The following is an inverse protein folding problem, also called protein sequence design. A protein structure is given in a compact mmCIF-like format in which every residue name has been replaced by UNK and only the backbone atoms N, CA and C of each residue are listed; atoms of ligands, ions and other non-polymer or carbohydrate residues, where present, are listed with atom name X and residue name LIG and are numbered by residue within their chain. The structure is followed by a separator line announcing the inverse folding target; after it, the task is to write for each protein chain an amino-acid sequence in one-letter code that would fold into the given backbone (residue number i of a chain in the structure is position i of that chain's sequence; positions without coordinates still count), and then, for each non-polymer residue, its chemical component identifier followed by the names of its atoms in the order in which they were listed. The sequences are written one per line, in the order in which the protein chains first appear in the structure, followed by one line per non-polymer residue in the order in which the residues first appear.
data_IF_299126962111
#
_entry.id   IF_299126962111
#
_cell.length_a   1.000
_cell.length_b   1.000
_cell.length_c   1.000
_cell.angle_alpha   90.00
_cell.angle_beta   90.00
_cell.angle_gamma   90.00
#
_symmetry.space_group_name_H-M   'P 1'
#
loop_
_entity.id
_entity.type
_entity.pdbx_description
1 polymer ?
#
# COMPACT_ATOMS: atom_id res chain seq x y z
N UNK A 1 -25.86 -18.26 -21.20
CA UNK A 1 -24.33 -19.15 -20.42
C UNK A 1 -23.31 -18.39 -20.60
N UNK A 2 -22.94 -18.09 -19.70
CA UNK A 2 -20.97 -17.74 -19.74
C UNK A 2 -20.16 -18.99 -19.84
N UNK A 3 -19.51 -18.56 -21.02
CA UNK A 3 -18.52 -19.25 -21.57
C UNK A 3 -16.93 -19.00 -21.32
N UNK A 4 -16.51 -20.13 -20.42
CA UNK A 4 -15.21 -19.87 -20.21
C UNK A 4 -14.33 -20.08 -21.64
N UNK A 5 -13.16 -18.56 -21.46
CA UNK A 5 -12.41 -18.38 -22.52
C UNK A 5 -11.08 -18.31 -21.96
N UNK A 6 -10.55 -18.96 -22.97
CA UNK A 6 -8.98 -19.80 -22.88
C UNK A 6 -8.29 -19.02 -24.44
N UNK A 7 -7.02 -18.03 -24.53
CA UNK A 7 -6.58 -17.82 -25.37
C UNK A 7 -5.40 -17.76 -25.02
N UNK A 8 -4.18 -17.91 -26.10
CA UNK A 8 -3.06 -18.87 -26.35
C UNK A 8 -2.31 -17.62 -27.19
N UNK A 9 -0.87 -17.02 -26.88
CA UNK A 9 -0.07 -16.77 -28.43
C UNK A 9 -0.69 -15.75 -28.96
N UNK A 10 -1.84 -14.56 -28.58
CA UNK A 10 -2.62 -13.58 -29.46
C UNK A 10 -2.25 -12.38 -29.19
N UNK A 11 -1.97 -11.82 -30.10
CA UNK A 11 -1.85 -9.93 -30.24
C UNK A 11 -3.35 -9.77 -30.27
N UNK A 12 -3.94 -9.20 -29.95
CA UNK A 12 -5.01 -8.44 -30.18
C UNK A 12 -4.56 -6.71 -30.70
N UNK A 13 -5.68 -6.11 -31.25
CA UNK A 13 -4.79 -4.90 -31.21
C UNK A 13 -5.21 -4.02 -30.28
N UNK A 14 -6.47 -3.70 -29.98
CA UNK A 14 -7.00 -3.02 -28.78
C UNK A 14 -8.64 -4.10 -28.67
N UNK A 15 -8.82 -3.92 -27.19
CA UNK A 15 -9.92 -4.83 -26.80
C UNK A 15 -10.24 -3.71 -26.17
N UNK A 16 -12.09 -3.52 -26.56
CA UNK A 16 -12.89 -2.67 -26.16
C UNK A 16 -14.25 -4.11 -25.70
N UNK A 17 -14.59 -4.17 -24.43
CA UNK A 17 -15.78 -4.77 -23.81
C UNK A 17 -16.98 -3.92 -23.25
N UNK A 18 -18.03 -4.16 -23.67
CA UNK A 18 -19.19 -3.41 -23.11
C UNK A 18 -20.37 -4.59 -22.23
N UNK A 19 -20.48 -4.78 -20.67
CA UNK A 19 -21.82 -5.43 -20.55
C UNK A 19 -21.62 -7.21 -20.95
N UNK A 20 -20.42 -7.41 -20.68
CA UNK A 20 -20.13 -8.90 -20.97
C UNK A 20 -20.24 -9.72 -19.46
N UNK A 21 -20.55 -10.76 -19.52
CA UNK A 21 -20.41 -11.94 -18.39
C UNK A 21 -19.73 -13.37 -18.81
N UNK A 22 -18.63 -13.00 -18.96
CA UNK A 22 -17.64 -14.47 -19.42
C UNK A 22 -17.75 -15.17 -18.16
N UNK A 23 -17.56 -16.70 -18.55
CA UNK A 23 -16.84 -17.27 -17.34
C UNK A 23 -15.91 -17.21 -16.83
N UNK A 24 -14.84 -18.16 -16.64
CA UNK A 24 -13.74 -18.09 -16.28
C UNK A 24 -12.92 -17.75 -17.52
N UNK A 25 -11.97 -17.06 -17.17
CA UNK A 25 -11.18 -16.13 -18.53
C UNK A 25 -9.49 -16.42 -18.32
N UNK A 26 -9.05 -17.17 -19.07
CA UNK A 26 -7.42 -17.51 -18.94
C UNK A 26 -6.61 -17.10 -20.05
N UNK A 27 -5.54 -16.21 -19.76
CA UNK A 27 -4.25 -15.78 -21.15
C UNK A 27 -3.26 -16.54 -20.59
N UNK A 28 -2.98 -16.89 -21.85
CA UNK A 28 -1.12 -17.32 -21.75
C UNK A 28 -0.01 -16.13 -22.61
N UNK A 29 0.35 -15.51 -22.85
CA UNK A 29 1.24 -14.72 -23.66
C UNK A 29 0.45 -14.22 -24.77
N UNK A 30 -0.23 -12.95 -23.89
CA UNK A 30 -0.83 -12.19 -25.05
C UNK A 30 -0.49 -10.94 -24.80
N UNK A 31 -0.31 -10.51 -26.01
CA UNK A 31 -0.01 -8.67 -26.28
C UNK A 31 -0.94 -7.95 -26.59
N UNK A 32 -1.85 -7.69 -26.00
CA UNK A 32 -3.11 -6.78 -26.24
C UNK A 32 -2.33 -5.46 -26.25
N UNK A 33 -2.63 -4.37 -27.35
CA UNK A 33 -2.59 -3.12 -26.80
C UNK A 33 -3.06 -2.53 -26.19
N UNK A 34 -4.23 -1.54 -26.42
CA UNK A 34 -5.56 -0.88 -25.48
C UNK A 34 -6.40 -1.74 -24.70
N UNK A 35 -6.66 -1.92 -23.39
CA UNK A 35 -7.70 -2.95 -22.87
C UNK A 35 -8.50 -1.68 -21.99
N UNK A 36 -10.32 -1.95 -22.39
CA UNK A 36 -11.13 -1.09 -22.00
C UNK A 36 -12.47 -1.83 -21.76
N UNK A 37 -12.46 -1.87 -20.73
CA UNK A 37 -13.92 -2.86 -20.12
C UNK A 37 -15.21 -1.99 -19.30
N UNK A 38 -15.92 -2.27 -19.74
CA UNK A 38 -17.20 -1.76 -18.73
C UNK A 38 -18.13 -2.41 -18.32
N UNK A 39 -18.43 -2.37 -17.43
CA UNK A 39 -19.78 -3.21 -16.65
C UNK A 39 -19.71 -4.79 -17.48
N UNK A 40 -18.21 -5.27 -16.76
CA UNK A 40 -17.81 -6.58 -17.26
C UNK A 40 -18.34 -7.58 -15.67
N UNK A 41 -18.23 -8.79 -15.37
CA UNK A 41 -18.78 -9.83 -14.33
C UNK A 41 -17.65 -10.88 -14.97
N UNK A 42 -16.68 -10.87 -14.95
CA UNK A 42 -16.18 -12.27 -14.97
C UNK A 42 -15.79 -13.18 -14.22
N UNK A 43 -16.05 -14.64 -13.69
CA UNK A 43 -15.55 -15.40 -12.96
C UNK A 43 -13.91 -15.23 -12.70
N UNK A 44 -13.32 -15.52 -12.51
CA UNK A 44 -11.86 -15.82 -12.20
C UNK A 44 -11.35 -15.64 -13.31
N UNK A 45 -10.51 -15.13 -13.18
CA UNK A 45 -9.36 -14.57 -14.58
C UNK A 45 -7.65 -14.91 -14.07
N UNK A 46 -7.33 -16.01 -15.03
CA UNK A 46 -5.45 -16.07 -14.98
C UNK A 46 -5.05 -15.81 -15.81
N UNK A 47 -3.49 -14.29 -15.82
CA UNK A 47 -3.59 -13.67 -16.32
C UNK A 47 -1.41 -14.64 -16.45
N UNK A 48 -0.99 -14.89 -17.60
CA UNK A 48 0.43 -15.15 -17.64
C UNK A 48 0.89 -14.92 -18.97
N UNK A 49 2.29 -13.95 -17.96
CA UNK A 49 3.10 -13.60 -19.32
C UNK A 49 1.89 -12.74 -20.50
N UNK A 50 1.42 -11.61 -19.82
CA UNK A 50 0.62 -10.18 -20.72
C UNK A 50 1.20 -9.03 -20.58
N UNK A 51 1.59 -8.69 -21.75
CA UNK A 51 2.26 -7.04 -21.94
C UNK A 51 1.21 -5.82 -22.86
N UNK A 52 -0.45 -5.64 -22.07
CA UNK A 52 -1.00 -4.88 -22.24
C UNK A 52 -0.24 -3.22 -22.58
N UNK A 53 -0.91 -2.64 -23.48
CA UNK A 53 -0.94 -1.48 -23.22
C UNK A 53 -1.35 -0.42 -22.18
N UNK A 54 -2.27 0.40 -22.26
CA UNK A 54 -3.08 1.18 -21.39
C UNK A 54 -4.16 -0.01 -21.01
N UNK A 55 -4.95 -0.53 -20.01
CA UNK A 55 -5.66 -1.08 -18.96
C UNK A 55 -6.40 -0.02 -18.28
N UNK A 56 -8.05 -0.10 -18.85
CA UNK A 56 -8.80 1.11 -18.38
C UNK A 56 -10.39 -0.37 -18.09
N UNK A 57 -10.43 -0.12 -17.06
CA UNK A 57 -11.83 -0.51 -16.18
C UNK A 57 -12.43 0.45 -15.71
N UNK A 58 -13.99 -0.20 -16.16
CA UNK A 58 -15.00 0.81 -15.48
C UNK A 58 -16.43 -0.51 -14.85
N UNK A 59 -16.41 -0.53 -13.08
CA UNK A 59 -17.55 -1.36 -13.31
C UNK A 59 -16.98 -2.50 -13.50
N UNK A 60 -16.09 -3.58 -12.75
CA UNK A 60 -15.71 -4.50 -13.25
C UNK A 60 -16.45 -5.31 -11.84
N UNK A 61 -16.39 -6.88 -11.93
CA UNK A 61 -16.35 -7.56 -10.43
C UNK A 61 -16.09 -9.08 -10.71
N UNK A 62 -14.85 -8.75 -11.04
CA UNK A 62 -14.27 -10.34 -11.28
C UNK A 62 -14.89 -11.32 -10.14
N UNK A 63 -15.09 -12.58 -10.21
CA UNK A 63 -14.16 -13.14 -8.76
C UNK A 63 -12.46 -13.31 -8.41
N UNK A 64 -12.19 -14.28 -8.61
CA UNK A 64 -10.49 -14.04 -8.19
C UNK A 64 -9.72 -13.29 -9.24
N UNK A 65 -8.55 -13.11 -9.25
CA UNK A 65 -7.94 -12.34 -10.18
C UNK A 65 -6.21 -12.87 -9.97
N UNK A 66 -5.42 -13.65 -10.57
CA UNK A 66 -4.21 -13.85 -10.66
C UNK A 66 -3.43 -13.47 -11.70
N UNK A 67 -2.22 -12.40 -11.50
CA UNK A 67 -1.50 -12.16 -12.91
C UNK A 67 0.11 -12.68 -12.32
N UNK A 68 0.61 -13.14 -13.28
CA UNK A 68 2.00 -13.64 -13.46
C UNK A 68 2.82 -13.04 -14.47
N UNK A 69 3.71 -12.23 -14.21
CA UNK A 69 4.38 -11.71 -15.38
C UNK A 69 3.51 -11.09 -15.84
N UNK A 70 3.30 -9.81 -15.69
CA UNK A 70 2.66 -8.86 -16.09
C UNK A 70 3.10 -7.34 -16.31
N UNK A 71 3.09 -6.87 -17.38
CA UNK A 71 4.03 -5.30 -17.99
C UNK A 71 2.96 -4.41 -18.18
N UNK A 72 2.07 -4.11 -18.02
CA UNK A 72 1.09 -2.80 -18.13
C UNK A 72 1.93 -1.94 -18.95
N UNK A 73 1.53 -0.35 -19.69
CA UNK A 73 1.95 0.44 -19.46
C UNK A 73 1.36 1.30 -18.35
N UNK A 74 0.07 1.68 -18.58
CA UNK A 74 -0.94 2.52 -17.24
C UNK A 74 -2.22 1.68 -17.00
N UNK A 75 -2.74 1.40 -15.64
CA UNK A 75 -3.71 0.81 -15.17
C UNK A 75 -4.28 2.07 -14.67
N UNK A 76 -5.70 1.83 -14.97
CA UNK A 76 -6.70 2.98 -14.73
C UNK A 76 -8.04 2.10 -13.92
N UNK A 77 -8.07 1.72 -13.13
CA UNK A 77 -9.22 0.90 -12.52
C UNK A 77 -10.56 2.22 -11.87
N UNK A 78 -11.71 2.11 -12.04
CA UNK A 78 -12.77 2.67 -11.48
C UNK A 78 -13.71 2.14 -10.98
N UNK A 79 -13.99 1.65 -10.02
CA UNK A 79 -15.23 1.04 -9.02
C UNK A 79 -14.66 -0.76 -9.37
N UNK A 80 -14.38 -1.40 -9.20
CA UNK A 80 -13.45 -2.51 -9.89
C UNK A 80 -13.91 -3.17 -7.85
N UNK A 81 -14.15 -4.63 -7.79
CA UNK A 81 -14.59 -5.31 -6.57
C UNK A 81 -14.21 -6.80 -7.07
N UNK A 82 -13.10 -6.78 -7.16
CA UNK A 82 -12.79 -8.44 -7.18
C UNK A 82 -13.08 -9.38 -5.98
N UNK A 83 -12.65 -10.31 -5.60
CA UNK A 83 -12.92 -11.36 -4.55
C UNK A 83 -11.14 -11.19 -4.01
N UNK A 84 -10.52 -11.88 -4.38
CA UNK A 84 -8.88 -12.16 -4.20
C UNK A 84 -8.12 -11.89 -5.21
N UNK A 85 -6.86 -10.58 -4.84
CA UNK A 85 -6.06 -10.42 -5.97
C UNK A 85 -4.30 -10.89 -5.90
N UNK A 86 -4.34 -11.67 -6.40
CA UNK A 86 -2.97 -12.21 -6.56
C UNK A 86 -1.82 -11.50 -7.76
N UNK A 87 -0.92 -10.79 -7.45
CA UNK A 87 0.16 -10.14 -8.05
C UNK A 87 1.41 -10.88 -8.08
N UNK A 88 2.36 -11.45 -9.23
CA UNK A 88 3.48 -11.65 -9.25
C UNK A 88 4.48 -11.18 -10.10
N UNK A 89 5.22 -10.89 -9.91
CA UNK A 89 6.67 -9.94 -10.99
C UNK A 89 5.44 -9.35 -11.85
N UNK A 90 4.74 -8.48 -11.15
CA UNK A 90 4.42 -7.51 -12.06
C UNK A 90 5.07 -5.86 -12.49
N UNK A 91 4.66 -5.51 -13.47
CA UNK A 91 5.69 -4.09 -13.54
C UNK A 91 4.74 -3.33 -13.90
N UNK A 92 3.54 -2.47 -14.07
CA UNK A 92 3.25 -1.30 -14.03
C UNK A 92 3.69 0.16 -14.29
N UNK A 93 3.76 0.91 -15.76
CA UNK A 93 4.37 2.04 -15.50
C UNK A 93 3.02 2.58 -14.20
N UNK A 94 2.28 3.30 -14.83
CA UNK A 94 1.33 4.02 -13.41
C UNK A 94 0.07 3.86 -13.14
N UNK A 95 -0.48 3.54 -11.47
CA UNK A 95 -1.57 2.85 -11.46
C UNK A 95 -2.23 3.93 -10.85
N UNK A 96 -3.39 3.99 -11.08
CA UNK A 96 -4.54 5.06 -10.53
C UNK A 96 -6.13 3.81 -10.07
N UNK A 97 -6.15 4.40 -9.26
CA UNK A 97 -7.20 3.61 -8.44
C UNK A 97 -8.15 4.60 -8.15
N UNK A 98 -9.82 4.26 -8.38
CA UNK A 98 -10.75 5.17 -7.56
C UNK A 98 -11.91 3.98 -7.24
N UNK A 99 -12.10 3.78 -6.28
CA UNK A 99 -13.40 2.86 -5.63
C UNK A 99 -12.48 1.44 -5.81
N UNK A 100 -11.89 1.00 -5.00
CA UNK A 100 -10.98 -0.68 -5.12
C UNK A 100 -11.85 -1.02 -3.84
N UNK A 101 -12.64 -1.75 -4.09
CA UNK A 101 -12.49 -3.09 -2.73
C UNK A 101 -12.45 -4.83 -2.47
N UNK A 102 -10.94 -5.15 -2.93
CA UNK A 102 -11.02 -6.47 -2.77
C UNK A 102 -10.81 -6.88 -1.49
N UNK A 103 -11.16 -8.50 -1.45
CA UNK A 103 -11.10 -8.70 -0.20
C UNK A 103 -9.91 -9.00 0.49
N UNK A 104 -8.77 -10.00 -0.28
CA UNK A 104 -7.57 -9.78 -0.20
C UNK A 104 -6.68 -9.01 -1.12
N UNK A 105 -5.45 -8.75 -0.74
CA UNK A 105 -4.45 -8.24 -1.67
C UNK A 105 -3.09 -8.94 -1.47
N UNK A 106 -2.14 -9.96 -2.65
CA UNK A 106 -0.77 -10.67 -2.64
C UNK A 106 0.09 -10.30 -2.97
N UNK A 107 0.86 -9.16 -3.45
CA UNK A 107 1.72 -8.91 -4.33
C UNK A 107 2.88 -9.27 -4.08
N UNK A 108 4.27 -10.33 -5.15
CA UNK A 108 5.14 -10.87 -4.67
C UNK A 108 6.40 -10.08 -6.03
N UNK A 109 7.13 -9.16 -5.56
CA UNK A 109 7.86 -8.92 -6.91
C UNK A 109 7.64 -8.28 -7.32
N UNK A 110 7.09 -7.03 -7.21
CA UNK A 110 6.47 -6.17 -7.91
C UNK A 110 7.10 -4.60 -7.73
N UNK A 111 7.26 -4.06 -9.25
CA UNK A 111 8.11 -2.80 -9.51
C UNK A 111 6.83 -1.63 -9.43
N UNK A 112 6.33 -0.84 -9.49
CA UNK A 112 5.45 0.12 -9.83
C UNK A 112 6.07 1.79 -9.61
N UNK A 113 5.76 2.13 -11.12
CA UNK A 113 6.04 3.49 -10.90
C UNK A 113 5.41 4.98 -9.70
N UNK A 114 4.17 4.98 -10.50
CA UNK A 114 3.18 6.09 -9.89
C UNK A 114 1.94 5.82 -9.12
N UNK A 115 1.92 5.70 -8.22
CA UNK A 115 0.72 5.16 -7.46
C UNK A 115 -0.24 6.14 -7.16
N UNK A 116 -1.42 6.23 -7.59
CA UNK A 116 -2.44 7.05 -6.79
C UNK A 116 -3.94 6.21 -6.37
N UNK A 117 -3.95 5.92 -5.11
CA UNK A 117 -5.42 5.47 -4.06
C UNK A 117 -5.97 6.25 -4.16
N UNK A 118 -7.78 6.17 -4.46
CA UNK A 118 -8.96 7.11 -3.71
C UNK A 118 -10.19 5.68 -2.99
N UNK A 119 -10.34 6.14 -2.44
CA UNK A 119 -11.35 5.31 -1.34
C UNK A 119 -10.74 3.74 -1.62
N UNK A 120 -10.09 3.24 -0.91
CA UNK A 120 -9.42 2.17 -1.37
C UNK A 120 -9.56 1.26 0.24
N UNK A 121 -10.78 0.18 0.34
CA UNK A 121 -10.87 -0.53 0.63
C UNK A 121 -10.58 -2.09 0.95
N UNK A 122 -9.10 -2.48 0.89
CA UNK A 122 -9.06 -4.15 1.26
C UNK A 122 -9.42 -4.39 2.77
N UNK A 123 -9.54 -5.75 2.40
CA UNK A 123 -9.84 -6.56 4.05
C UNK A 123 -8.13 -6.66 3.87
N UNK A 124 -7.37 -7.28 3.89
CA UNK A 124 -5.96 -7.78 4.35
C UNK A 124 -5.24 -7.67 3.15
N UNK A 125 -4.00 -7.07 3.03
CA UNK A 125 -2.68 -6.55 2.36
C UNK A 125 -1.47 -7.22 2.43
N UNK A 126 -0.93 -7.95 1.94
CA UNK A 126 0.82 -8.37 2.23
C UNK A 126 1.22 -7.92 0.51
N UNK A 127 2.46 -7.36 1.45
CA UNK A 127 3.71 -7.28 0.25
C UNK A 127 4.78 -7.38 0.71
N UNK A 128 5.54 -8.24 -0.36
CA UNK A 128 6.61 -8.40 -0.79
C UNK A 128 7.79 -8.54 -1.47
N UNK A 129 8.62 -7.78 -1.32
CA UNK A 129 9.80 -7.46 -2.35
C UNK A 129 9.81 -6.32 -3.04
N UNK A 130 8.84 -5.37 -2.87
CA UNK A 130 8.04 -4.55 -3.63
C UNK A 130 8.72 -2.80 -3.61
N UNK A 131 9.06 -2.31 -4.80
CA UNK A 131 9.70 -1.24 -4.83
C UNK A 131 8.43 -0.17 -5.75
N UNK A 132 8.14 0.90 -5.09
CA UNK A 132 7.36 2.44 -5.40
C UNK A 132 8.34 3.34 -5.60
N UNK A 133 7.89 4.00 -6.51
CA UNK A 133 8.66 5.29 -6.77
C UNK A 133 7.61 6.32 -6.08
N UNK A 134 6.51 7.09 -6.64
CA UNK A 134 5.64 7.68 -6.08
C UNK A 134 4.31 7.08 -5.19
N UNK A 135 3.79 7.19 -3.78
CA UNK A 135 2.68 6.78 -3.83
C UNK A 135 1.54 7.91 -2.88
N UNK A 136 0.41 7.79 -3.55
CA UNK A 136 -0.34 9.11 -2.72
C UNK A 136 -1.80 8.31 -2.43
N UNK A 137 -2.12 8.15 -1.40
CA UNK A 137 -3.31 7.91 -0.57
C UNK A 137 -4.14 8.36 0.19
N UNK A 138 -5.58 8.27 -0.46
CA UNK A 138 -6.19 9.06 0.03
C UNK A 138 -7.89 8.47 0.52
N UNK A 139 -8.34 8.20 2.03
CA UNK A 139 -9.67 7.58 2.35
C UNK A 139 -9.02 6.08 2.56
N UNK A 140 -7.85 5.23 2.77
CA UNK A 140 -8.24 4.35 3.13
C UNK A 140 -8.71 3.49 4.51
N UNK A 141 -8.92 2.66 3.69
CA UNK A 141 -9.34 1.63 5.06
C UNK A 141 -9.20 0.41 4.76
N UNK A 142 -7.93 -0.20 5.94
CA UNK A 142 -7.51 -1.37 5.42
C UNK A 142 -7.76 -2.21 7.32
N UNK A 143 -7.67 -3.70 7.03
CA UNK A 143 -8.00 -4.64 8.18
C UNK A 143 -6.85 -4.66 8.30
N UNK A 144 -5.50 -5.71 7.79
CA UNK A 144 -4.49 -5.93 8.06
C UNK A 144 -3.55 -5.96 7.00
N UNK A 145 -2.48 -5.07 7.44
CA UNK A 145 -1.23 -4.76 6.60
C UNK A 145 -0.07 -5.20 6.85
N UNK A 146 0.70 -6.32 6.12
CA UNK A 146 2.35 -6.93 6.24
C UNK A 146 3.45 -6.38 5.25
N UNK A 147 3.83 -5.45 5.33
CA UNK A 147 5.18 -5.21 4.17
C UNK A 147 5.74 -6.12 4.72
N UNK A 148 6.84 -6.48 3.81
CA UNK A 148 8.50 -7.23 3.45
C UNK A 148 8.97 -6.86 2.74
N UNK A 149 10.34 -5.94 2.64
CA UNK A 149 11.22 -5.69 1.66
C UNK A 149 10.74 -4.52 0.73
N UNK A 150 10.35 -3.39 1.44
CA UNK A 150 9.60 -2.32 0.24
C UNK A 150 10.69 -1.62 0.64
N UNK A 151 11.05 -0.85 -0.58
CA UNK A 151 11.76 0.42 -0.94
C UNK A 151 10.44 1.59 -1.15
N UNK A 152 10.64 2.62 -1.32
CA UNK A 152 9.75 3.45 -1.52
C UNK A 152 10.45 5.27 -1.52
N UNK A 153 10.23 5.93 -2.62
CA UNK A 153 10.83 7.09 -2.53
C UNK A 153 9.63 8.10 -1.73
N UNK A 154 8.95 8.35 -2.66
CA UNK A 154 7.81 9.55 -1.36
C UNK A 154 6.53 9.14 -1.46
N UNK A 155 6.25 9.34 -0.29
CA UNK A 155 4.91 8.04 0.55
C UNK A 155 4.24 9.54 0.95
N UNK A 156 2.32 9.99 0.23
CA UNK A 156 1.87 11.02 1.13
C UNK A 156 0.59 9.94 1.26
N UNK A 157 -0.08 9.63 2.57
CA UNK A 157 -0.99 9.76 2.68
C UNK A 157 -2.15 10.50 3.65
N UNK A 158 -2.68 10.16 3.64
CA UNK A 158 -3.80 11.28 3.72
C UNK A 158 -5.88 10.51 4.41
N UNK A 159 -6.28 10.61 5.76
CA UNK A 159 -6.99 9.80 6.58
C UNK A 159 -7.33 8.36 6.47
N UNK A 160 -6.07 7.44 6.43
CA UNK A 160 -6.03 6.29 6.42
C UNK A 160 -6.05 5.74 7.70
N UNK A 161 -7.44 4.75 8.05
CA UNK A 161 -7.37 4.02 8.94
C UNK A 161 -7.02 2.15 8.67
N UNK A 162 -6.05 1.99 9.06
CA UNK A 162 -5.26 0.42 9.27
C UNK A 162 -6.05 0.10 10.41
N UNK A 163 -6.53 -1.12 10.42
CA UNK A 163 -6.01 -2.09 11.80
C UNK A 163 -4.36 -1.93 12.12
N UNK A 164 -4.37 -3.20 11.93
CA UNK A 164 -2.77 -3.71 12.45
C UNK A 164 -2.01 -3.17 11.11
N UNK A 165 -0.52 -3.00 11.63
CA UNK A 165 0.56 -2.45 10.78
C UNK A 165 1.85 -3.37 11.19
N UNK A 166 2.03 -3.91 9.95
CA UNK A 166 3.35 -4.99 10.62
C UNK A 166 4.24 -3.96 9.06
N UNK A 167 5.51 -3.46 9.66
CA UNK A 167 6.75 -3.41 8.68
C UNK A 167 8.03 -4.44 8.79
N UNK A 168 8.42 -4.82 7.98
CA UNK A 168 9.92 -5.77 7.72
C UNK A 168 11.14 -4.90 6.79
N UNK A 169 11.99 -4.61 7.30
CA UNK A 169 12.89 -4.27 6.33
C UNK A 169 12.54 -3.00 5.45
N UNK A 170 11.65 -2.06 5.62
CA UNK A 170 10.83 -0.93 4.83
C UNK A 170 12.37 0.20 4.87
N UNK A 171 12.41 0.69 3.71
CA UNK A 171 13.64 2.11 3.49
C UNK A 171 12.50 3.04 2.56
N UNK A 172 11.75 3.66 3.36
CA UNK A 172 11.28 4.93 2.43
C UNK A 172 12.12 6.20 2.70
N UNK A 173 12.25 6.59 1.53
CA UNK A 173 12.38 8.53 1.51
C UNK A 173 11.70 9.33 2.47
N UNK A 174 10.90 10.12 2.08
CA UNK A 174 10.32 10.88 2.65
C UNK A 174 8.42 10.37 2.57
N UNK A 175 8.25 10.74 4.33
CA UNK A 175 6.95 10.05 4.30
C UNK A 175 5.75 11.31 5.24
N UNK A 176 4.68 11.55 4.62
CA UNK A 176 3.40 12.73 5.13
C UNK A 176 2.71 11.91 5.15
N UNK A 177 2.59 11.98 6.61
CA UNK A 177 0.92 11.48 7.09
C UNK A 177 0.20 12.54 7.93
N UNK A 178 -0.65 12.29 7.12
CA UNK A 178 -2.32 13.34 7.92
C UNK A 178 -3.57 12.69 8.21
N UNK A 179 -3.78 12.41 9.55
CA UNK A 179 -4.70 11.96 9.90
C UNK A 179 -4.58 10.29 9.95
N UNK A 180 -3.58 9.76 10.36
CA UNK A 180 -4.10 8.20 10.53
C UNK A 180 -4.46 8.11 12.24
N UNK A 181 -5.21 6.76 12.07
CA UNK A 181 -5.77 6.18 13.28
C UNK A 181 -5.21 4.53 13.44
N UNK A 182 -4.20 4.41 13.19
CA UNK A 182 -3.96 2.50 13.29
C UNK A 182 -4.11 1.82 14.64
N UNK A 183 -4.58 0.34 14.95
CA UNK A 183 -4.60 -0.06 16.10
C UNK A 183 -3.33 -0.25 16.77
N UNK A 184 -2.64 -1.34 15.74
CA UNK A 184 -1.26 -1.68 16.12
C UNK A 184 -0.21 -1.18 15.37
N UNK A 185 0.64 -0.49 15.63
CA UNK A 185 2.27 -0.50 14.31
C UNK A 185 3.20 -0.97 15.09
N UNK A 186 3.94 -2.18 14.25
CA UNK A 186 5.34 -3.01 14.51
C UNK A 186 5.96 -2.36 13.46
N UNK A 187 7.29 -1.66 13.67
CA UNK A 187 8.64 -1.98 12.64
C UNK A 187 9.44 -2.18 12.92
N UNK A 188 9.88 -2.95 12.28
CA UNK A 188 10.99 -3.81 12.35
C UNK A 188 12.32 -3.18 11.32
N UNK A 189 13.90 -2.80 11.64
CA UNK A 189 14.73 -2.36 10.59
C UNK A 189 14.59 -1.83 9.31
N UNK A 190 13.59 -0.57 9.98
CA UNK A 190 13.37 0.25 9.31
C UNK A 190 14.24 1.82 8.99
N UNK A 191 14.32 2.07 7.92
CA UNK A 191 15.48 3.50 7.72
C UNK A 191 14.71 4.10 6.22
N UNK A 192 14.12 6.12 7.03
CA UNK A 192 13.69 6.50 6.91
C UNK A 192 14.39 7.99 6.67
N UNK A 193 13.87 8.24 5.29
CA UNK A 193 13.86 9.95 4.63
C UNK A 193 13.67 11.02 6.30
N UNK A 194 13.18 11.87 5.40
CA UNK A 194 11.98 12.90 6.40
C UNK A 194 10.73 11.86 6.74
N UNK A 195 10.68 12.38 7.98
CA UNK A 195 9.19 12.02 8.52
C UNK A 195 8.14 13.53 9.04
N UNK A 196 7.01 13.38 8.16
CA UNK A 196 5.89 14.69 8.83
C UNK A 196 4.89 13.96 9.41
N UNK A 197 4.62 13.87 10.35
CA UNK A 197 3.23 13.44 10.96
C UNK A 197 2.02 14.81 11.17
N UNK A 198 1.29 14.54 11.20
CA UNK A 198 0.24 15.39 11.25
C UNK A 198 -1.18 14.64 12.01
N UNK A 199 -1.51 15.02 13.18
CA UNK A 199 -2.58 13.80 13.98
C UNK A 199 -2.33 12.68 13.77
N UNK A 200 -1.89 11.66 14.20
CA UNK A 200 -1.48 10.37 14.55
C UNK A 200 -1.60 10.02 15.80
N UNK A 201 -2.71 9.33 15.87
CA UNK A 201 -3.88 8.38 17.48
C UNK A 201 -3.69 7.14 17.04
N UNK A 202 -2.23 6.17 17.21
CA UNK A 202 -2.23 4.95 17.43
C UNK A 202 -2.39 4.57 19.09
N UNK A 203 -3.11 2.99 19.03
CA UNK A 203 -3.26 2.60 20.29
C UNK A 203 -1.52 2.17 20.86
N UNK A 204 -1.26 1.50 20.12
CA UNK A 204 0.21 0.68 20.55
C UNK A 204 1.17 1.13 19.13
N UNK A 205 2.44 1.19 19.51
CA UNK A 205 3.41 1.52 18.75
C UNK A 205 4.92 0.78 19.18
N UNK A 206 5.07 -0.30 18.70
CA UNK A 206 6.62 -1.04 18.90
C UNK A 206 7.78 -0.87 17.51
N UNK A 207 8.81 -0.51 18.35
CA UNK A 207 10.05 0.20 17.22
C UNK A 207 10.89 -0.50 17.41
N UNK A 208 11.59 -1.16 16.53
CA UNK A 208 12.80 -1.90 16.87
C UNK A 208 13.80 -1.61 15.00
N UNK A 209 14.89 -0.68 15.97
CA UNK A 209 15.99 -0.97 14.95
C UNK A 209 15.67 0.16 13.70
N UNK A 210 14.99 1.34 14.25
CA UNK A 210 14.60 2.13 13.52
C UNK A 210 15.52 3.84 13.46
N UNK A 211 15.75 4.02 11.99
CA UNK A 211 17.15 5.04 12.28
C UNK A 211 16.22 6.27 10.71
N UNK A 212 15.46 7.61 11.16
CA UNK A 212 15.06 8.51 10.17
C UNK A 212 16.28 9.49 10.85
N UNK A 213 16.20 10.52 9.84
CA UNK A 213 16.77 11.55 9.36
C UNK A 213 16.09 12.79 10.03
N UNK A 214 15.36 13.04 10.02
CA UNK A 214 14.15 14.30 10.23
C UNK A 214 12.64 13.67 10.58
N UNK A 215 12.44 14.01 11.97
CA UNK A 215 11.53 13.96 12.49
C UNK A 215 10.26 14.63 12.05
N UNK A 216 9.74 15.29 12.15
CA UNK A 216 9.08 16.24 12.44
C UNK A 216 7.26 16.13 12.82
N UNK A 217 6.39 15.84 14.00
CA UNK A 217 5.59 15.62 14.63
C UNK A 217 4.41 16.57 15.54
N UNK A 218 3.18 17.02 14.66
CA UNK A 218 1.90 17.76 15.07
C UNK A 218 0.66 16.76 15.69
N UNK A 219 0.74 16.61 16.83
CA UNK A 219 -0.48 16.70 17.59
C UNK A 219 -0.55 15.04 17.42
N UNK A 220 0.74 14.17 18.03
CA UNK A 220 0.64 12.62 17.84
C UNK A 220 0.42 12.33 19.80
N UNK A 221 -0.72 11.40 19.95
CA UNK A 221 -1.43 10.68 20.81
C UNK A 221 -1.13 9.01 20.95
N UNK A 222 -0.18 8.70 20.64
CA UNK A 222 -0.68 7.01 21.63
C UNK A 222 -0.46 6.64 22.64
N UNK A 223 -1.40 5.79 22.78
CA UNK A 223 -1.67 5.36 24.56
C UNK A 223 -0.24 4.66 24.78
N UNK A 224 0.70 3.42 23.94
CA UNK A 224 1.83 2.65 24.41
C UNK A 224 2.46 3.07 23.39
N UNK A 225 3.76 2.90 23.80
CA UNK A 225 5.15 3.15 23.24
C UNK A 225 6.15 2.27 23.75
N UNK A 226 6.73 1.07 22.26
CA UNK A 226 7.79 0.64 23.17
C UNK A 226 8.89 1.12 21.91
N UNK A 227 10.14 1.20 22.68
CA UNK A 227 11.08 1.72 21.47
C UNK A 227 12.76 0.67 21.79
N UNK A 228 13.20 -0.08 20.84
CA UNK A 228 14.26 -0.92 21.30
C UNK A 228 15.21 -0.24 19.75
N UNK A 229 16.28 0.07 20.40
CA UNK A 229 17.40 0.57 19.08
C UNK A 229 17.44 1.36 18.19
N UNK A 230 16.65 2.89 18.79
CA UNK A 230 16.45 3.54 17.97
C UNK A 230 16.63 5.09 17.75
N UNK A 231 17.76 5.21 16.50
CA UNK A 231 18.52 6.55 16.66
C UNK A 231 17.73 7.47 15.76
N UNK A 232 17.77 8.93 16.22
CA UNK A 232 17.12 10.00 15.70
C UNK A 232 18.26 10.93 15.62
N UNK A 233 18.41 11.27 14.33
CA UNK A 233 19.25 12.66 13.98
C UNK A 233 18.81 14.45 14.87
N UNK A 234 17.21 14.47 13.81
CA UNK A 234 16.83 15.80 14.21
C UNK A 234 15.47 15.70 14.14
N UNK A 235 14.75 16.28 15.48
CA UNK A 235 13.49 15.66 15.88
C UNK A 235 12.84 17.28 16.56
N UNK A 236 11.86 17.69 15.86
CA UNK A 236 10.71 18.39 16.27
C UNK A 236 9.23 18.40 16.60
N UNK A 237 8.86 17.98 18.04
CA UNK A 237 7.83 17.67 18.19
C UNK A 237 6.85 18.80 18.96
N UNK A 238 5.75 19.18 18.41
CA UNK A 238 4.72 20.21 18.78
C UNK A 238 3.06 19.38 19.46
N UNK A 239 2.48 19.23 20.53
CA UNK A 239 1.80 18.77 20.76
C UNK A 239 1.71 16.91 20.87
N UNK A 240 2.63 16.67 20.86
CA UNK A 240 2.97 15.42 21.73
C UNK A 240 2.43 14.68 22.87
N UNK A 241 1.02 13.84 22.97
CA UNK A 241 0.89 13.11 24.67
C UNK A 241 1.31 11.50 24.40
N UNK A 242 2.24 10.93 25.40
CA UNK A 242 2.46 9.78 25.49
C UNK A 242 2.16 9.75 26.63
N UNK A 243 1.22 8.28 27.14
CA UNK A 243 0.67 7.36 28.64
C UNK A 243 2.10 7.01 28.66
N UNK A 244 2.23 5.55 28.13
CA UNK A 244 2.95 5.10 28.35
C UNK A 244 4.17 4.87 27.92
N UNK A 245 5.80 4.72 28.14
CA UNK A 245 6.66 4.57 27.14
C UNK A 245 7.94 3.60 27.83
N UNK A 246 8.34 2.83 26.99
CA UNK A 246 9.12 1.97 27.21
C UNK A 246 10.02 1.88 26.63
N UNK A 247 11.46 2.41 26.64
CA UNK A 247 13.25 2.78 26.09
C UNK A 247 13.87 2.40 26.31
N UNK A 248 14.85 1.14 25.68
CA UNK A 248 16.17 0.86 25.40
C UNK A 248 17.02 1.01 24.04
N UNK A 249 18.44 1.84 24.59
CA UNK A 249 19.13 1.69 23.80
C UNK A 249 18.78 2.73 22.79
N UNK A 250 17.97 4.14 23.52
CA UNK A 250 17.37 5.09 22.06
C UNK A 250 18.50 6.23 22.17
N UNK A 251 18.82 6.81 21.30
CA UNK A 251 19.89 7.94 21.40
C UNK A 251 19.37 9.12 20.10
N UNK A 252 18.92 10.06 21.37
CA UNK A 252 18.18 11.23 20.26
C UNK A 252 20.06 12.06 19.93
N UNK A 253 19.41 13.02 18.69
CA UNK A 253 20.87 14.11 18.19
C UNK A 253 19.89 15.24 18.87
N UNK A 254 19.49 16.08 17.66
CA UNK A 254 18.95 17.33 18.50
C UNK A 254 17.16 17.40 18.72
N UNK A 255 17.04 17.82 19.55
CA UNK A 255 15.61 17.57 20.11
C UNK A 255 14.83 19.16 20.10
N UNK A 256 13.93 19.17 19.76
CA UNK A 256 13.23 20.45 20.08
C UNK A 256 12.19 20.21 20.55
N UNK A 257 11.25 20.91 21.76
CA UNK A 257 9.91 20.48 22.16
C UNK A 257 8.90 21.55 22.38
N UNK A 258 7.58 21.82 21.75
CA UNK A 258 7.01 22.77 22.34
C UNK A 258 5.66 22.02 22.18
N UNK A 259 4.87 22.33 23.95
CA UNK A 259 4.17 21.49 24.54
C UNK A 259 3.82 19.88 24.31
N UNK A 260 3.00 19.42 25.93
CA UNK A 260 3.26 18.23 25.77
C UNK A 260 3.39 17.54 27.09
N UNK A 261 2.94 16.54 27.75
CA UNK A 261 2.73 15.75 28.78
C UNK A 261 3.33 14.20 28.45
N UNK A 262 4.32 13.76 28.95
CA UNK A 262 5.40 13.13 28.99
C UNK A 262 4.90 12.12 30.53
N UNK A 263 3.84 10.87 30.35
CA UNK A 263 3.36 10.19 31.29
C UNK A 263 4.69 9.41 32.02
N UNK A 264 4.46 7.98 32.09
CA UNK A 264 5.17 7.34 33.02
C UNK A 264 6.42 6.61 32.30
N UNK A 265 7.58 6.13 32.72
CA UNK A 265 8.76 6.15 32.14
C UNK A 265 9.47 4.46 32.93
N UNK A 266 9.53 3.54 32.03
CA UNK A 266 10.29 2.29 32.49
C UNK A 266 11.63 2.56 31.54
N UNK A 267 13.02 2.41 32.47
CA UNK A 267 13.78 2.31 32.00
C UNK A 267 14.47 0.53 32.00
#
# INVERSE_FOLDING_TARGET
MPVDVCLYDIMPVDVCLYGVMPGDVCMYGVIPGDVCLYYVMPGDMGLYGVIPGNVCLYYVMPGDVCLYGAIPEDVCLYYVMPGDVGLYDVMPGDVCLYGMMPEDVCLYGVMLGDVCLYGVMPGDVCLYGVMLEDVCLYGVLLEDVCLYGVMLEDVCLYYVMPGDVCLYDVMPGDVCLYGMMPEDVCLYGVMLGDVCLYGVMPEDVCLYGVMPEDVCLYGVMPEDVCLYGVLLEDVCLYGVLLEDVCLYDVKPGDVCLYGGKLGYWCT
#
